data_IF_931244105599
#
_entry.id   IF_931244105599
#
_cell.length_a   1.000
_cell.length_b   1.000
_cell.length_c   1.000
_cell.angle_alpha   90.00
_cell.angle_beta   90.00
_cell.angle_gamma   90.00
#
_symmetry.space_group_name_H-M   'P 1'
#
loop_
_entity.id
_entity.type
_entity.pdbx_description
1 polymer ?
#
# COMPACT_ATOMS: atom_id res chain seq x y z
N UNK A 1 -27.32 11.02 14.14
CA UNK A 1 -27.03 12.36 14.23
C UNK A 1 -25.92 12.53 13.40
N UNK A 2 -26.28 13.10 11.96
CA UNK A 2 -24.97 13.32 11.29
C UNK A 2 -24.47 14.33 11.63
N UNK A 3 -23.07 14.17 11.89
CA UNK A 3 -22.03 15.06 12.24
C UNK A 3 -21.81 16.35 11.45
N UNK A 4 -21.28 17.32 11.26
CA UNK A 4 -21.51 18.54 10.50
C UNK A 4 -20.34 18.10 9.60
N UNK A 5 -19.16 17.46 10.73
CA UNK A 5 -18.03 17.07 9.85
C UNK A 5 -17.17 15.74 9.47
N UNK A 6 -16.62 15.31 8.85
CA UNK A 6 -15.97 13.81 9.28
C UNK A 6 -14.85 14.04 9.63
N UNK A 7 -14.14 12.72 10.23
CA UNK A 7 -12.81 12.83 10.52
C UNK A 7 -11.88 12.58 10.14
N UNK A 8 -10.83 13.64 9.77
CA UNK A 8 -10.05 14.04 9.36
C UNK A 8 -10.17 15.14 8.03
N UNK A 9 -11.27 15.66 8.15
CA UNK A 9 -11.67 17.41 7.16
C UNK A 9 -10.41 18.34 7.46
N UNK A 10 -10.31 18.58 7.02
CA UNK A 10 -9.20 20.20 7.15
C UNK A 10 -10.04 21.01 7.66
N UNK A 11 -10.07 21.49 8.75
CA UNK A 11 -10.40 22.95 9.25
C UNK A 11 -10.08 23.71 10.09
N UNK A 12 -10.10 25.24 9.98
CA UNK A 12 -9.98 26.28 10.16
C UNK A 12 -10.88 26.83 11.53
N UNK A 13 -10.36 27.22 13.00
CA UNK A 13 -10.87 27.37 13.79
C UNK A 13 -10.71 28.94 14.11
N UNK A 14 -11.24 29.92 14.05
CA UNK A 14 -11.02 31.35 14.43
C UNK A 14 -11.81 31.36 15.74
N UNK A 15 -10.59 32.11 16.84
CA UNK A 15 -10.94 32.07 18.20
C UNK A 15 -11.37 34.00 18.62
N UNK A 16 -12.37 34.04 19.70
CA UNK A 16 -12.50 35.18 20.23
C UNK A 16 -11.25 35.89 20.25
N UNK A 17 -10.16 35.55 20.54
CA UNK A 17 -8.94 36.11 20.48
C UNK A 17 -7.99 36.67 19.05
N UNK A 18 -8.99 36.53 18.30
CA UNK A 18 -8.22 36.91 16.63
C UNK A 18 -7.17 35.81 16.24
N UNK A 19 -6.81 34.69 16.97
CA UNK A 19 -5.95 33.64 16.61
C UNK A 19 -6.61 32.42 15.34
N UNK A 20 -5.70 32.06 14.56
CA UNK A 20 -6.07 31.14 13.55
C UNK A 20 -5.66 30.13 13.82
N UNK A 21 -6.82 28.64 13.87
CA UNK A 21 -5.76 27.55 13.86
C UNK A 21 -6.15 26.45 12.82
N UNK A 22 -5.31 25.47 12.02
CA UNK A 22 -5.46 24.72 10.88
C UNK A 22 -5.48 23.38 11.41
N UNK A 23 -6.50 22.72 11.54
CA UNK A 23 -6.26 21.35 12.01
C UNK A 23 -7.25 20.69 11.58
N UNK A 24 -6.79 18.92 11.53
CA UNK A 24 -7.92 18.22 11.19
C UNK A 24 -9.17 17.45 12.11
N UNK A 25 -10.28 17.53 11.46
CA UNK A 25 -11.22 17.22 12.61
C UNK A 25 -10.90 15.90 13.17
N UNK A 26 -11.08 15.76 14.35
CA UNK A 26 -11.02 14.54 15.57
C UNK A 26 -12.33 13.96 15.95
N UNK A 27 -13.17 15.28 16.19
CA UNK A 27 -14.53 14.90 16.73
C UNK A 27 -15.20 16.28 17.32
N UNK A 28 -16.42 15.96 17.87
CA UNK A 28 -17.24 17.14 18.62
C UNK A 28 -17.97 16.48 19.86
N UNK A 29 -18.31 17.21 20.52
CA UNK A 29 -19.21 16.37 21.78
C UNK A 29 -20.73 16.60 20.96
N UNK A 30 -21.44 15.30 22.00
CA UNK A 30 -22.83 15.98 21.52
C UNK A 30 -23.65 17.21 21.71
N UNK A 31 -23.15 17.33 22.47
CA UNK A 31 -23.83 19.02 22.93
C UNK A 31 -23.27 20.08 22.32
N UNK A 32 -22.08 20.01 20.92
CA UNK A 32 -21.52 20.65 20.10
C UNK A 32 -20.84 21.73 20.71
N UNK A 33 -20.72 21.86 21.80
CA UNK A 33 -20.12 22.42 22.85
C UNK A 33 -18.49 22.40 22.80
N UNK A 34 -17.71 21.56 22.58
CA UNK A 34 -16.34 21.13 22.25
C UNK A 34 -16.03 20.29 20.76
N UNK A 35 -15.23 21.18 20.26
CA UNK A 35 -14.26 20.61 18.94
C UNK A 35 -12.78 20.28 18.93
N UNK A 36 -12.68 18.83 18.50
CA UNK A 36 -11.51 18.58 18.70
C UNK A 36 -10.46 18.06 17.28
N UNK A 37 -9.56 18.80 17.31
CA UNK A 37 -8.72 18.96 16.28
C UNK A 37 -7.37 17.70 16.40
N UNK A 38 -6.71 17.34 15.17
CA UNK A 38 -4.96 16.82 15.19
C UNK A 38 -3.96 17.43 14.29
N UNK A 39 -2.89 17.31 14.24
CA UNK A 39 -2.37 17.93 13.64
C UNK A 39 -2.73 19.69 13.02
N UNK A 40 -2.67 20.17 14.47
CA UNK A 40 -3.12 21.53 14.48
C UNK A 40 -1.67 21.97 14.27
N UNK A 41 -1.93 24.01 13.02
CA UNK A 41 -0.89 24.48 13.97
C UNK A 41 -1.83 25.90 13.73
N UNK A 42 -1.11 26.68 14.43
CA UNK A 42 -1.26 28.23 14.52
C UNK A 42 -1.13 29.29 13.07
N UNK A 43 -1.91 29.47 12.93
CA UNK A 43 -1.68 30.88 11.42
C UNK A 43 -1.29 32.33 12.20
N UNK A 44 -0.27 32.73 11.44
CA UNK A 44 0.42 32.39 10.18
C UNK A 44 1.66 31.50 10.59
N UNK A 45 2.31 31.24 11.44
CA UNK A 45 3.92 30.96 11.12
C UNK A 45 3.88 30.06 12.56
N UNK A 46 2.48 29.13 12.56
CA UNK A 46 2.98 28.07 14.32
C UNK A 46 3.34 27.00 13.50
N UNK A 47 4.85 26.15 14.31
CA UNK A 47 4.76 25.19 14.57
C UNK A 47 3.80 24.19 14.49
N UNK A 48 3.71 22.88 13.71
CA UNK A 48 2.36 21.99 14.21
C UNK A 48 2.68 21.63 15.48
N UNK A 49 1.20 21.47 16.45
CA UNK A 49 0.94 20.72 17.87
C UNK A 49 0.95 19.47 17.81
N UNK A 50 1.83 18.91 18.86
CA UNK A 50 1.69 17.74 18.49
C UNK A 50 0.20 16.83 19.58
N UNK A 51 -0.50 15.89 19.53
CA UNK A 51 -1.85 15.45 19.95
C UNK A 51 -2.78 16.07 19.67
N UNK A 52 -3.80 16.14 20.00
CA UNK A 52 -5.43 16.44 19.75
C UNK A 52 -5.33 17.80 20.75
N UNK A 53 -5.86 18.47 20.19
CA UNK A 53 -6.31 19.92 20.94
C UNK A 53 -7.47 20.38 20.90
N UNK A 54 -8.16 20.96 21.65
CA UNK A 54 -9.45 21.36 22.18
C UNK A 54 -10.23 22.17 22.08
N UNK A 55 -10.87 22.80 21.12
CA UNK A 55 -11.29 24.05 21.65
C UNK A 55 -13.11 24.07 21.85
N UNK A 56 -13.45 25.27 22.56
CA UNK A 56 -14.89 25.29 23.20
C UNK A 56 -15.54 26.65 22.48
N UNK A 57 -16.57 25.74 22.15
CA UNK A 57 -17.50 26.43 21.69
C UNK A 57 -17.75 28.20 22.37
N UNK A 58 -17.69 28.39 23.72
CA UNK A 58 -17.28 29.74 24.04
C UNK A 58 -16.10 30.67 23.89
N UNK A 59 -14.88 30.02 23.47
CA UNK A 59 -13.69 30.90 22.34
C UNK A 59 -13.71 30.85 21.03
N UNK A 60 -14.24 30.19 20.19
CA UNK A 60 -14.95 30.01 19.12
C UNK A 60 -15.33 31.16 18.25
N UNK A 61 -14.85 31.53 17.33
CA UNK A 61 -15.85 32.70 16.54
C UNK A 61 -16.28 32.01 15.04
N UNK A 62 -15.74 31.29 14.59
CA UNK A 62 -16.15 30.58 13.37
C UNK A 62 -15.43 29.33 13.22
N UNK A 63 -15.70 28.11 12.26
CA UNK A 63 -15.25 27.38 12.14
C UNK A 63 -15.57 27.09 10.42
N UNK A 64 -15.13 27.42 9.63
CA UNK A 64 -14.33 27.33 8.11
C UNK A 64 -13.83 25.80 8.06
N UNK A 65 -14.44 25.70 7.13
CA UNK A 65 -14.28 24.02 6.17
C UNK A 65 -13.22 24.66 5.12
N UNK A 66 -12.05 24.15 5.27
CA UNK A 66 -11.51 24.13 3.95
C UNK A 66 -11.65 23.23 3.01
N UNK A 67 -11.90 23.47 2.15
CA UNK A 67 -11.75 22.72 0.80
C UNK A 67 -10.02 22.53 0.88
N UNK A 68 -9.97 21.15 1.35
CA UNK A 68 -8.55 20.19 0.89
C UNK A 68 -7.99 21.27 0.08
N UNK A 69 -7.57 22.39 -0.03
CA UNK A 69 -6.74 22.53 -1.52
C UNK A 69 -5.59 22.07 -1.77
N UNK A 70 -5.95 20.59 -2.34
CA UNK A 70 -5.99 19.07 -2.82
C UNK A 70 -4.32 19.29 -1.82
N UNK A 71 -3.72 18.17 -1.00
CA UNK A 71 -2.55 18.04 -1.35
C UNK A 71 -2.23 18.46 -2.12
N UNK A 72 -1.04 19.29 -2.71
CA UNK A 72 -0.32 19.13 -4.13
C UNK A 72 0.24 17.44 -3.77
N UNK A 73 -0.67 16.78 -4.66
CA UNK A 73 -0.57 15.27 -3.86
C UNK A 73 0.61 14.76 -4.67
N UNK A 74 1.77 15.16 -3.67
CA UNK A 74 3.50 14.69 -4.26
C UNK A 74 3.26 13.55 -3.65
N UNK A 75 3.52 12.80 -5.19
CA UNK A 75 3.95 11.80 -5.54
C UNK A 75 4.93 11.42 -4.66
N UNK A 76 4.76 10.15 -3.53
CA UNK A 76 5.19 9.75 -2.85
C UNK A 76 6.73 9.21 -3.64
N UNK A 77 6.60 8.66 -4.42
CA UNK A 77 7.67 8.89 -5.63
C UNK A 77 7.91 9.90 -6.24
N UNK A 78 9.55 9.68 -6.56
CA UNK A 78 9.63 10.77 -7.24
C UNK A 78 9.57 10.89 -9.16
N UNK A 79 9.39 11.66 -9.88
CA UNK A 79 8.87 11.89 -11.00
C UNK A 79 9.77 11.00 -12.01
N UNK A 80 11.19 11.41 -11.24
CA UNK A 80 11.91 10.44 -11.96
C UNK A 80 12.08 8.90 -12.11
N UNK A 81 11.57 8.16 -10.70
CA UNK A 81 11.70 6.65 -10.63
C UNK A 81 10.13 6.20 -10.93
N UNK A 82 8.91 7.30 -11.13
CA UNK A 82 7.65 6.74 -11.75
C UNK A 82 8.37 6.77 -13.27
N UNK A 83 8.73 7.31 -13.71
CA UNK A 83 9.41 7.40 -15.40
C UNK A 83 10.02 6.39 -15.84
N UNK A 84 10.63 5.69 -14.67
CA UNK A 84 11.85 4.29 -14.93
C UNK A 84 10.85 3.17 -14.50
N UNK A 85 9.57 3.43 -13.83
CA UNK A 85 9.18 2.26 -13.73
C UNK A 85 8.37 2.43 -15.07
N UNK A 86 7.31 2.90 -15.10
CA UNK A 86 6.35 3.20 -16.71
C UNK A 86 7.52 2.92 -17.70
N UNK A 87 8.97 2.94 -18.11
CA UNK A 87 10.03 2.68 -19.01
C UNK A 87 9.83 1.05 -19.08
N UNK A 88 9.87 0.40 -17.53
CA UNK A 88 9.99 -0.67 -17.62
C UNK A 88 8.36 -1.53 -17.86
N UNK A 89 7.10 -0.81 -17.80
CA UNK A 89 6.12 -1.74 -18.18
C UNK A 89 5.95 -1.50 -20.01
N UNK A 90 6.72 -1.51 -20.53
CA UNK A 90 6.60 -0.84 -21.90
C UNK A 90 7.91 -1.88 -22.72
N UNK A 91 9.10 -2.53 -21.79
CA UNK A 91 9.47 -3.20 -21.86
C UNK A 91 9.42 -4.89 -21.95
N UNK A 92 7.96 -5.44 -21.80
CA UNK A 92 7.58 -6.78 -21.68
C UNK A 92 7.88 -7.57 -22.36
N UNK A 93 8.39 -8.81 -22.32
CA UNK A 93 8.49 -10.27 -22.99
C UNK A 93 7.28 -10.95 -22.78
N UNK A 94 6.68 -11.02 -23.84
CA UNK A 94 5.46 -12.20 -24.19
C UNK A 94 6.00 -13.33 -24.72
N UNK A 95 5.58 -14.23 -23.72
CA UNK A 95 6.06 -15.57 -23.62
C UNK A 95 4.76 -16.67 -24.06
N UNK A 96 4.80 -17.62 -24.84
CA UNK A 96 3.67 -18.29 -25.73
C UNK A 96 4.40 -19.75 -25.99
N UNK A 97 5.24 -20.17 -25.96
CA UNK A 97 6.32 -21.10 -26.00
C UNK A 97 6.98 -21.76 -24.80
N UNK A 98 7.20 -22.71 -24.93
CA UNK A 98 8.45 -23.37 -24.16
C UNK A 98 9.60 -23.44 -24.73
N UNK A 99 10.48 -22.29 -24.56
CA UNK A 99 11.95 -21.81 -25.24
C UNK A 99 12.45 -21.53 -24.77
N UNK A 100 13.76 -20.98 -25.03
CA UNK A 100 15.11 -20.72 -24.12
C UNK A 100 14.63 -19.40 -23.57
N UNK A 101 13.38 -18.65 -24.25
CA UNK A 101 13.10 -17.40 -23.75
C UNK A 101 12.45 -17.48 -22.63
N UNK A 102 11.44 -18.67 -22.51
CA UNK A 102 10.74 -19.23 -21.50
C UNK A 102 11.38 -19.68 -20.23
N UNK A 103 12.50 -20.58 -20.53
CA UNK A 103 13.94 -20.51 -19.25
C UNK A 103 14.54 -19.62 -18.93
N UNK A 104 14.97 -18.68 -19.84
CA UNK A 104 15.69 -17.52 -19.12
C UNK A 104 15.00 -16.78 -18.67
N UNK A 105 12.96 -16.53 -18.53
CA UNK A 105 12.60 -15.88 -17.79
C UNK A 105 12.48 -16.06 -16.48
N UNK A 106 12.19 -17.60 -16.09
CA UNK A 106 12.56 -18.47 -14.88
C UNK A 106 13.77 -18.53 -14.00
N UNK A 107 14.95 -18.05 -14.45
CA UNK A 107 15.72 -17.90 -14.55
C UNK A 107 16.12 -16.45 -13.85
N UNK A 108 15.76 -15.57 -14.44
CA UNK A 108 15.86 -14.35 -14.00
C UNK A 108 14.69 -14.50 -12.48
N UNK A 109 13.59 -14.48 -12.73
CA UNK A 109 12.73 -14.81 -11.84
C UNK A 109 13.44 -14.94 -10.36
N UNK A 110 14.10 -16.32 -10.89
CA UNK A 110 14.57 -16.82 -9.46
C UNK A 110 15.93 -16.39 -8.84
N UNK A 111 16.22 -15.32 -9.21
CA UNK A 111 17.54 -15.15 -8.90
C UNK A 111 17.09 -13.19 -8.10
N UNK A 112 16.13 -13.09 -8.02
CA UNK A 112 15.35 -12.20 -6.84
C UNK A 112 14.46 -12.80 -6.03
N UNK A 113 14.81 -11.87 -4.68
CA UNK A 113 13.92 -12.59 -3.36
C UNK A 113 12.42 -12.31 -3.34
N UNK A 114 12.05 -10.90 -4.08
CA UNK A 114 10.39 -10.74 -4.45
C UNK A 114 10.31 -10.76 -6.02
N UNK A 115 9.23 -11.00 -6.45
CA UNK A 115 8.85 -10.84 -7.75
C UNK A 115 6.99 -10.47 -7.46
N UNK A 116 6.94 -9.55 -9.00
CA UNK A 116 5.44 -9.24 -8.72
C UNK A 116 4.74 -10.61 -9.06
N UNK A 117 3.33 -10.11 -9.49
CA UNK A 117 2.66 -11.68 -9.86
C UNK A 117 1.24 -10.51 -10.17
N UNK A 118 0.74 -11.02 -11.21
CA UNK A 118 -0.55 -10.10 -11.68
C UNK A 118 -0.83 -11.18 -12.89
N UNK A 119 -3.05 -11.62 -12.58
CA UNK A 119 -3.38 -11.75 -13.88
C UNK A 119 -4.80 -11.35 -14.42
N UNK A 120 -5.23 -11.03 -15.28
CA UNK A 120 -6.37 -10.33 -15.34
C UNK A 120 -7.40 -11.35 -16.38
N UNK A 121 -8.62 -11.67 -15.90
CA UNK A 121 -9.67 -12.05 -16.43
C UNK A 121 -10.99 -12.21 -15.97
N UNK A 122 -12.22 -11.79 -16.54
CA UNK A 122 -13.31 -12.06 -16.28
C UNK A 122 -14.04 -13.43 -15.56
N UNK A 123 -14.15 -12.78 -13.98
CA UNK A 123 -15.04 -14.55 -13.33
C UNK A 123 -13.83 -15.44 -12.88
N UNK A 124 -12.65 -14.90 -12.74
CA UNK A 124 -11.51 -15.51 -11.54
C UNK A 124 -11.19 -16.04 -10.62
N UNK A 125 -11.21 -17.65 -10.47
CA UNK A 125 -11.54 -18.76 -9.34
C UNK A 125 -12.03 -20.15 -10.07
N UNK A 126 -12.05 -20.77 -9.34
CA UNK A 126 -11.76 -22.63 -9.69
C UNK A 126 -12.96 -22.70 -11.17
N UNK A 127 -13.48 -21.94 -11.53
CA UNK A 127 -14.31 -22.63 -12.09
C UNK A 127 -13.93 -21.68 -14.00
N UNK A 128 -12.64 -20.99 -13.39
CA UNK A 128 -12.14 -20.20 -14.82
C UNK A 128 -10.82 -20.81 -15.23
N UNK A 129 -10.49 -20.52 -16.38
CA UNK A 129 -9.70 -20.91 -16.90
C UNK A 129 -7.95 -19.50 -16.92
N UNK A 130 -7.05 -19.70 -16.27
CA UNK A 130 -6.27 -18.61 -16.28
C UNK A 130 -5.56 -17.91 -17.78
N UNK A 131 -6.23 -17.03 -18.05
CA UNK A 131 -5.69 -16.46 -19.71
C UNK A 131 -3.87 -16.68 -19.69
N UNK A 132 -3.57 -15.67 -19.06
CA UNK A 132 -1.95 -15.68 -18.63
C UNK A 132 -1.69 -15.43 -17.27
N UNK A 133 -0.25 -15.41 -16.48
CA UNK A 133 0.12 -15.07 -15.65
C UNK A 133 1.48 -14.30 -16.20
N UNK A 134 0.76 -12.61 -14.96
CA UNK A 134 2.60 -11.74 -15.72
C UNK A 134 3.05 -11.89 -14.32
N UNK A 135 4.37 -12.39 -14.50
CA UNK A 135 5.34 -12.15 -13.44
C UNK A 135 6.33 -10.90 -13.85
N UNK A 136 6.99 -10.20 -12.54
CA UNK A 136 8.30 -9.01 -12.81
C UNK A 136 8.66 -9.57 -11.75
N UNK A 137 10.13 -8.67 -12.22
CA UNK A 137 11.24 -8.30 -11.01
C UNK A 137 11.81 -6.97 -11.22
N UNK A 138 11.83 -6.18 -10.59
CA UNK A 138 12.13 -4.59 -10.54
C UNK A 138 12.63 -4.30 -12.24
N UNK A 139 13.15 -4.89 -12.91
CA UNK A 139 13.78 -4.28 -14.21
C UNK A 139 12.77 -4.98 -15.60
N UNK A 140 12.43 -6.18 -15.02
CA UNK A 140 11.87 -7.00 -16.48
C UNK A 140 10.09 -7.49 -16.03
N UNK A 141 9.40 -7.52 -17.15
CA UNK A 141 7.92 -8.14 -16.79
C UNK A 141 8.08 -9.21 -17.66
N UNK A 142 7.39 -10.26 -17.74
CA UNK A 142 7.11 -11.18 -18.07
C UNK A 142 5.28 -11.71 -18.21
N UNK A 143 4.54 -12.15 -19.34
CA UNK A 143 3.72 -12.04 -19.83
C UNK A 143 3.76 -13.81 -20.18
N UNK A 144 3.21 -14.33 -19.25
CA UNK A 144 3.42 -15.76 -20.12
C UNK A 144 1.76 -16.33 -20.22
N UNK A 145 1.67 -16.73 -21.57
CA UNK A 145 0.11 -17.06 -22.31
C UNK A 145 0.03 -18.32 -21.64
N UNK A 146 -0.65 -18.21 -20.96
CA UNK A 146 -1.19 -19.81 -19.84
C UNK A 146 -2.37 -20.42 -20.86
N UNK A 147 -3.23 -19.77 -21.09
CA UNK A 147 -4.09 -20.33 -22.39
C UNK A 147 -3.59 -21.27 -23.56
N UNK A 148 -2.15 -20.85 -23.96
CA UNK A 148 -1.59 -21.29 -25.41
C UNK A 148 -0.60 -22.43 -24.95
N UNK A 149 0.66 -22.28 -23.61
CA UNK A 149 1.08 -23.08 -23.37
C UNK A 149 0.48 -24.40 -22.15
N UNK A 150 -0.74 -24.01 -21.63
CA UNK A 150 -1.57 -24.77 -20.36
C UNK A 150 -0.80 -25.38 -19.43
N UNK A 151 -0.74 -26.54 -18.96
CA UNK A 151 -0.36 -27.30 -17.79
C UNK A 151 0.87 -27.36 -18.09
N UNK A 152 1.93 -27.33 -19.44
CA UNK A 152 3.10 -27.35 -19.83
C UNK A 152 3.82 -26.27 -19.49
N UNK A 153 3.43 -25.13 -19.29
CA UNK A 153 4.25 -24.30 -18.59
C UNK A 153 4.57 -24.28 -17.32
N UNK A 154 3.75 -24.90 -16.20
CA UNK A 154 3.62 -25.37 -15.11
C UNK A 154 4.67 -26.30 -14.36
N UNK A 155 4.45 -27.41 -15.30
CA UNK A 155 5.51 -28.31 -15.53
C UNK A 155 6.64 -28.21 -15.81
N UNK A 156 7.07 -27.48 -16.86
CA UNK A 156 8.42 -26.52 -17.22
C UNK A 156 9.12 -25.28 -16.66
N UNK A 157 8.81 -25.53 -15.18
CA UNK A 157 9.01 -24.18 -14.21
C UNK A 157 8.13 -23.41 -13.31
N UNK A 158 7.31 -23.30 -14.05
CA UNK A 158 6.31 -21.84 -13.56
C UNK A 158 5.55 -22.71 -11.71
N UNK A 159 5.52 -23.90 -11.77
CA UNK A 159 5.08 -24.48 -10.60
C UNK A 159 6.26 -24.30 -9.30
N UNK A 160 7.18 -24.56 -9.51
CA UNK A 160 8.22 -24.44 -8.88
C UNK A 160 8.77 -23.32 -8.33
N UNK A 161 8.40 -21.91 -8.82
CA UNK A 161 8.66 -20.69 -8.85
C UNK A 161 7.44 -20.17 -7.66
N UNK A 162 6.06 -20.57 -7.97
CA UNK A 162 4.86 -20.57 -7.60
C UNK A 162 4.69 -21.21 -5.81
N UNK A 163 5.10 -22.23 -6.05
CA UNK A 163 5.20 -22.97 -4.52
C UNK A 163 6.68 -23.29 -4.12
N UNK A 164 7.49 -22.24 -4.32
CA UNK A 164 8.21 -21.65 -3.55
C UNK A 164 8.43 -20.96 -1.92
N UNK A 165 9.47 -21.21 -1.47
CA UNK A 165 9.28 -19.93 -0.67
C UNK A 165 10.31 -18.81 -1.20
N UNK A 166 11.20 -18.80 -2.00
CA UNK A 166 11.90 -17.84 -2.43
C UNK A 166 11.87 -17.80 -3.69
N UNK A 167 11.38 -17.04 -5.19
CA UNK A 167 10.84 -15.72 -4.59
C UNK A 167 9.64 -15.46 -3.72
N UNK A 168 9.33 -14.35 -3.22
CA UNK A 168 8.14 -14.09 -2.35
C UNK A 168 7.04 -13.41 -3.46
N UNK A 169 5.79 -13.81 -3.76
CA UNK A 169 4.93 -13.43 -4.75
C UNK A 169 4.33 -12.05 -4.17
N UNK A 170 4.93 -10.55 -4.85
CA UNK A 170 3.70 -9.66 -4.35
C UNK A 170 3.07 -9.65 -5.42
N UNK A 171 1.46 -9.84 -4.47
CA UNK A 171 0.22 -9.58 -5.18
C UNK A 171 -0.85 -8.79 -4.88
N UNK A 172 -1.72 -8.15 -5.46
CA UNK A 172 -2.91 -7.72 -4.80
C UNK A 172 -4.47 -8.33 -4.74
N UNK A 173 -4.78 -8.90 -3.68
CA UNK A 173 -5.83 -9.87 -3.59
C UNK A 173 -5.67 -10.64 -4.32
N UNK A 174 -4.49 -12.14 -3.51
CA UNK A 174 -4.37 -13.13 -3.37
C UNK A 174 -5.38 -14.36 -4.15
N UNK A 175 -6.67 -14.35 -3.41
CA UNK A 175 -8.00 -15.00 -2.87
C UNK A 175 -7.89 -15.75 -4.81
N UNK A 176 -8.45 -14.89 -5.67
CA UNK A 176 -8.99 -15.41 -7.02
C UNK A 176 -7.82 -16.00 -7.50
N UNK A 177 -6.84 -15.94 -7.87
CA UNK A 177 -5.46 -16.09 -8.30
C UNK A 177 -5.36 -17.38 -7.39
N UNK A 178 -5.02 -17.58 -6.40
CA UNK A 178 -4.89 -18.62 -5.76
C UNK A 178 -6.07 -19.98 -5.56
N UNK A 179 -7.28 -19.95 -5.75
CA UNK A 179 -8.16 -20.49 -5.70
C UNK A 179 -7.76 -21.51 -7.31
N UNK A 180 -7.90 -20.23 -8.42
CA UNK A 180 -7.55 -20.68 -9.49
C UNK A 180 -6.22 -21.41 -9.86
N UNK A 181 -5.19 -21.33 -9.40
CA UNK A 181 -4.11 -22.25 -9.37
C UNK A 181 -3.91 -23.41 -8.79
N UNK A 182 -4.67 -23.60 -7.77
CA UNK A 182 -4.81 -24.60 -7.05
C UNK A 182 -5.92 -25.78 -7.39
N UNK A 183 -6.92 -25.33 -7.98
CA UNK A 183 -7.72 -26.40 -8.82
C UNK A 183 -7.86 -26.79 -10.11
N UNK A 184 -6.92 -25.64 -10.68
CA UNK A 184 -6.91 -25.74 -12.24
C UNK A 184 -5.69 -26.46 -12.60
N UNK A 185 -4.91 -26.01 -12.03
CA UNK A 185 -3.12 -26.71 -12.03
C UNK A 185 -2.02 -27.14 -11.13
N UNK A 186 -3.24 -27.35 -9.96
CA UNK A 186 -2.46 -28.19 -9.09
C UNK A 186 -1.27 -27.50 -8.72
N UNK A 187 -1.62 -26.05 -8.26
CA UNK A 187 -0.41 -25.28 -7.94
C UNK A 187 -1.00 -24.94 -6.85
N UNK A 188 -0.09 -25.05 -5.48
CA UNK A 188 -0.45 -24.25 -4.08
C UNK A 188 0.75 -23.15 -3.91
N UNK A 189 -0.23 -21.84 -4.11
CA UNK A 189 0.63 -20.74 -4.10
C UNK A 189 1.44 -20.24 -3.00
N UNK A 190 2.49 -20.04 -2.46
CA UNK A 190 3.31 -19.96 -1.29
C UNK A 190 4.40 -18.85 -1.15
N UNK A 191 4.58 -18.35 0.22
CA UNK A 191 5.04 -17.01 0.38
C UNK A 191 4.91 -15.77 -0.13
N UNK A 192 3.36 -15.75 0.07
CA UNK A 192 2.77 -14.49 -1.03
C UNK A 192 3.10 -13.36 0.23
N UNK A 193 3.22 -12.04 -0.65
CA UNK A 193 3.05 -10.55 0.29
C UNK A 193 1.94 -9.60 -0.28
N UNK A 194 0.92 -9.84 0.09
CA UNK A 194 -0.53 -9.24 -0.45
C UNK A 194 -0.67 -8.13 -0.22
N UNK A 195 -0.70 -6.84 -1.19
CA UNK A 195 -0.46 -5.45 -0.66
C UNK A 195 -2.66 -5.22 -0.48
N UNK A 196 -3.13 -5.99 -0.78
CA UNK A 196 -4.29 -5.45 -0.19
C UNK A 196 -4.40 -5.92 1.17
N UNK A 197 -3.95 -6.70 1.72
CA UNK A 197 -3.80 -7.63 3.30
C UNK A 197 -2.60 -6.49 4.00
N UNK A 198 -1.49 -6.22 3.46
CA UNK A 198 -0.67 -4.71 4.04
C UNK A 198 -1.64 -3.46 4.10
N UNK A 199 -2.67 -3.13 3.04
CA UNK A 199 -3.14 -1.93 3.35
C UNK A 199 -3.74 -2.01 4.69
N UNK A 200 -4.88 -3.09 5.23
CA UNK A 200 -6.08 -3.58 5.77
C UNK A 200 -5.23 -3.41 7.00
N UNK A 201 -3.84 -4.00 7.16
CA UNK A 201 -3.27 -3.66 8.75
C UNK A 201 -2.04 -2.35 9.19
N UNK A 202 -2.09 -1.81 7.99
CA UNK A 202 -1.85 -0.57 8.03
C UNK A 202 -2.62 0.52 8.23
N UNK A 203 -4.27 0.01 7.99
CA UNK A 203 -5.29 0.99 8.17
C UNK A 203 -5.82 0.63 9.81
N UNK A 204 -5.75 -0.54 9.93
CA UNK A 204 -6.19 -0.66 11.56
C UNK A 204 -5.20 -0.23 12.54
N UNK A 205 -4.00 -0.20 12.05
CA UNK A 205 -2.34 0.20 12.87
C UNK A 205 -2.86 1.92 13.31
N UNK A 206 -3.37 2.61 12.06
CA UNK A 206 -3.78 3.77 12.36
C UNK A 206 -4.93 4.42 12.69
N UNK A 207 -5.74 3.23 12.53
CA UNK A 207 -7.30 3.55 12.85
C UNK A 207 -7.98 2.92 14.33
N UNK A 208 -6.84 2.10 14.69
CA UNK A 208 -7.69 1.01 15.75
C UNK A 208 -8.77 0.01 15.56
N UNK A 209 -9.03 -0.10 14.01
CA UNK A 209 -9.80 -0.84 13.59
C UNK A 209 -9.56 -1.51 12.20
N UNK A 210 -10.80 -2.34 11.35
CA UNK A 210 -10.11 -2.69 10.17
C UNK A 210 -11.36 -1.53 9.58
N UNK A 211 -11.23 -1.42 8.54
CA UNK A 211 -12.59 -0.71 7.63
C UNK A 211 -13.20 -1.91 6.87
N UNK A 212 -14.33 -1.50 6.76
CA UNK A 212 -15.47 -2.66 6.19
C UNK A 212 -15.01 -2.53 4.94
N UNK A 213 -14.37 -1.88 3.97
CA UNK A 213 -13.93 -2.47 2.43
C UNK A 213 -12.59 -2.75 2.59
N UNK A 214 -12.70 -3.17 1.74
CA UNK A 214 -10.99 -3.56 0.79
C UNK A 214 -10.53 -2.55 -0.22
N UNK A 215 -9.64 -1.91 -0.95
CA UNK A 215 -8.94 -1.06 -1.43
C UNK A 215 -8.79 -2.06 -2.75
N UNK A 216 -8.71 -1.27 -3.93
CA UNK A 216 -8.90 -1.51 -5.02
C UNK A 216 -7.00 -0.91 -5.27
N UNK A 217 -6.24 -2.43 -6.19
CA UNK A 217 -4.87 -1.73 -6.18
C UNK A 217 -5.04 -0.33 -7.01
N UNK A 218 -6.03 0.29 -7.58
CA UNK A 218 -5.51 1.85 -7.93
C UNK A 218 -5.92 2.72 -6.92
N UNK A 219 -6.71 2.29 -6.08
CA UNK A 219 -6.91 2.73 -4.91
C UNK A 219 -6.08 2.75 -3.96
N UNK A 220 -4.79 1.62 -3.95
CA UNK A 220 -3.76 1.65 -3.03
C UNK A 220 -2.69 2.43 -3.79
N UNK A 221 -2.69 2.59 -4.80
CA UNK A 221 -1.47 3.16 -5.61
C UNK A 221 -1.49 4.71 -5.74
N UNK A 222 -2.80 5.23 -5.68
CA UNK A 222 -3.27 6.52 -5.31
C UNK A 222 -2.96 6.96 -3.39
N UNK A 223 -3.38 5.99 -2.49
CA UNK A 223 -3.01 6.12 -1.40
C UNK A 223 -1.73 6.14 -1.37
N UNK A 224 -0.80 5.26 -1.75
CA UNK A 224 0.68 5.22 -1.07
C UNK A 224 1.96 5.51 -2.04
N UNK A 225 1.03 5.84 -3.65
CA UNK A 225 2.20 6.70 -4.58
C UNK A 225 1.69 7.25 -5.09
N UNK A 226 0.17 8.25 -4.84
CA UNK A 226 -0.09 9.76 -5.44
C UNK A 226 -0.40 9.67 -6.65
N UNK A 227 -0.25 8.31 -7.50
CA UNK A 227 -0.90 7.67 -8.54
C UNK A 227 -2.11 7.99 -9.00
N UNK A 228 -2.51 8.89 -9.38
CA UNK A 228 -4.24 9.14 -10.26
C UNK A 228 -4.15 8.37 -11.46
N UNK A 229 -4.46 6.75 -10.83
CA UNK A 229 -5.17 6.11 -12.08
C UNK A 229 -6.63 6.17 -12.30
N UNK A 230 -7.22 6.86 -13.08
CA UNK A 230 -8.88 7.19 -13.79
C UNK A 230 -9.02 5.50 -13.00
N UNK A 231 -10.19 5.73 -11.82
CA UNK A 231 -10.90 4.86 -11.12
C UNK A 231 -11.62 4.00 -12.90
N UNK A 232 -11.87 2.67 -12.69
CA UNK A 232 -12.35 2.37 -13.73
C UNK A 232 -13.47 2.35 -14.44
N UNK A 233 -13.90 3.75 -14.37
CA UNK A 233 -15.80 3.78 -14.45
C UNK A 233 -16.10 4.73 -15.64
N UNK A 234 -14.70 4.61 -16.46
CA UNK A 234 -15.27 4.72 -18.04
C UNK A 234 -14.85 3.59 -18.88
N UNK A 235 -15.62 3.04 -19.07
CA UNK A 235 -16.02 1.54 -20.23
C UNK A 235 -14.67 0.30 -19.89
N UNK A 236 -14.84 -0.19 -19.01
CA UNK A 236 -14.18 -1.39 -19.10
C UNK A 236 -14.69 -2.40 -20.08
N UNK A 237 -14.04 -1.69 -21.21
CA UNK A 237 -14.18 -2.88 -22.28
C UNK A 237 -14.00 -3.95 -21.91
N UNK A 238 -14.60 -5.13 -21.80
CA UNK A 238 -14.37 -6.50 -21.13
C UNK A 238 -13.73 -6.90 -22.68
N UNK A 239 -12.14 -6.39 -21.98
CA UNK A 239 -11.21 -7.14 -22.91
C UNK A 239 -11.26 -8.41 -22.72
N UNK A 240 -11.83 -9.12 -24.25
CA UNK A 240 -11.81 -10.77 -24.48
C UNK A 240 -9.97 -11.13 -23.90
N UNK A 241 -10.06 -11.52 -22.92
CA UNK A 241 -8.53 -11.76 -22.54
C UNK A 241 -8.61 -13.37 -23.10
N UNK A 242 -9.59 -13.96 -23.47
CA UNK A 242 -9.46 -15.27 -24.28
C UNK A 242 -9.26 -15.17 -25.72
N UNK A 243 -9.46 -13.86 -26.57
CA UNK A 243 -9.51 -13.72 -28.02
C UNK A 243 -7.41 -14.02 -27.86
N UNK A 244 -6.94 -14.90 -29.56
CA UNK A 244 -5.37 -15.20 -29.59
C UNK A 244 -5.57 -14.15 -31.45
N UNK A 245 -4.32 -14.28 -31.38
CA UNK A 245 -3.54 -13.40 -30.86
C UNK A 245 -4.34 -12.24 -29.45
N UNK A 246 -3.37 -12.23 -28.24
CA UNK A 246 -3.08 -11.66 -27.05
C UNK A 246 -3.26 -9.83 -27.74
N UNK A 247 -4.20 -9.20 -27.60
CA UNK A 247 -4.35 -8.06 -27.84
C UNK A 247 -2.92 -6.79 -27.11
N UNK A 248 -2.71 -6.06 -27.78
CA UNK A 248 -1.34 -5.22 -27.61
C UNK A 248 -1.83 -4.58 -26.17
N UNK A 249 -3.26 -3.95 -26.14
CA UNK A 249 -3.64 -3.39 -25.68
C UNK A 249 -3.82 -3.94 -23.92
N UNK A 250 -4.30 -5.23 -24.10
CA UNK A 250 -4.50 -5.93 -23.08
C UNK A 250 -2.72 -6.13 -22.14
N UNK A 251 -2.02 -6.40 -23.36
CA UNK A 251 -0.47 -6.75 -22.70
C UNK A 251 -0.18 -5.75 -21.79
N UNK A 252 -0.37 -4.12 -22.93
CA UNK A 252 0.28 -2.76 -22.19
C UNK A 252 -0.30 -2.41 -20.47
N UNK A 253 -1.64 -3.26 -20.50
CA UNK A 253 -2.77 -2.80 -19.73
C UNK A 253 -1.74 -3.14 -17.79
N UNK A 254 -1.91 -4.56 -18.32
CA UNK A 254 -1.18 -5.49 -17.16
C UNK A 254 -0.19 -5.46 -17.21
N UNK A 255 1.13 -5.31 -18.21
CA UNK A 255 2.12 -4.77 -17.80
C UNK A 255 2.66 -3.60 -16.67
N UNK A 256 1.76 -2.16 -17.04
CA UNK A 256 1.42 -1.00 -16.63
C UNK A 256 0.49 -1.28 -15.13
N UNK A 257 0.06 -2.15 -15.03
CA UNK A 257 -0.62 -2.65 -13.71
C UNK A 257 0.86 -3.46 -12.69
N UNK A 258 1.63 -4.26 -12.88
CA UNK A 258 2.63 -4.91 -12.34
C UNK A 258 3.37 -4.35 -12.09
N UNK A 259 3.87 -3.43 -12.56
CA UNK A 259 5.26 -2.58 -12.54
C UNK A 259 5.24 -2.10 -11.54
N UNK A 260 3.83 -1.44 -10.35
CA UNK A 260 4.67 -0.70 -9.44
C UNK A 260 4.03 -1.79 -8.35
N UNK A 261 3.77 -2.45 -8.37
CA UNK A 261 3.60 -3.92 -7.58
C UNK A 261 4.71 -3.48 -6.54
N UNK A 262 5.97 -3.63 -7.12
CA UNK A 262 6.88 -3.84 -5.67
C UNK A 262 7.12 -2.64 -5.44
N UNK A 263 7.13 -1.23 -6.12
CA UNK A 263 7.35 -0.21 -5.24
C UNK A 263 5.86 0.42 -4.01
N UNK A 264 5.14 -0.44 -4.65
CA UNK A 264 3.79 -0.27 -3.38
C UNK A 264 4.35 -1.71 -2.56
N UNK A 265 4.44 -2.65 -2.60
CA UNK A 265 5.10 -3.46 -1.33
C UNK A 265 6.13 -2.95 -0.42
N UNK A 266 7.18 -2.13 -1.09
CA UNK A 266 8.20 -1.57 -0.20
C UNK A 266 7.92 -0.68 0.84
N UNK A 267 6.73 0.39 0.50
CA UNK A 267 5.74 0.98 1.02
C UNK A 267 4.91 0.67 1.99
N UNK A 268 4.13 -0.39 1.28
CA UNK A 268 3.24 -0.57 2.40
C UNK A 268 3.77 -1.35 3.61
N UNK A 269 5.33 -2.40 3.20
CA UNK A 269 6.21 -2.98 4.21
C UNK A 269 6.36 -2.33 4.83
N UNK A 270 7.02 -0.34 4.91
CA UNK A 270 7.64 0.33 5.89
C UNK A 270 6.55 0.73 6.76
N UNK A 271 5.05 1.24 5.93
CA UNK A 271 4.60 1.89 7.13
C UNK A 271 3.64 0.52 8.06
N UNK A 272 3.76 -1.08 7.75
CA UNK A 272 3.41 -1.74 8.49
C UNK A 272 4.58 -2.17 9.82
N UNK A 273 5.76 -1.47 9.04
CA UNK A 273 7.00 -1.71 10.26
C UNK A 273 7.00 -0.67 11.32
N UNK A 274 6.72 0.78 10.88
CA UNK A 274 6.68 1.70 11.53
C UNK A 274 6.64 1.88 12.88
N UNK A 275 5.82 0.94 13.38
CA UNK A 275 5.63 0.91 15.04
C UNK A 275 7.23 0.47 15.70
N UNK A 276 7.65 -0.94 15.02
CA UNK A 276 8.89 -1.67 15.21
C UNK A 276 9.98 -0.58 14.74
N UNK A 277 10.08 0.20 13.89
CA UNK A 277 11.18 1.22 14.07
C UNK A 277 10.84 2.26 14.75
N UNK A 278 9.85 2.60 15.68
CA UNK A 278 9.84 3.80 16.29
C UNK A 278 10.47 3.17 17.85
N UNK A 279 9.68 2.21 17.98
CA UNK A 279 9.86 1.08 18.65
C UNK A 279 11.53 1.04 19.49
N UNK A 280 11.88 0.28 17.88
CA UNK A 280 13.99 0.46 17.96
C UNK A 280 14.95 1.96 18.45
N UNK A 281 13.99 3.03 17.84
CA UNK A 281 13.92 4.25 18.20
C UNK A 281 14.69 5.01 19.80
N UNK A 282 13.18 4.01 20.04
CA UNK A 282 13.31 4.55 21.58
C UNK A 282 14.30 3.66 22.49
N UNK A 283 13.97 2.25 22.58
CA UNK A 283 15.19 1.92 22.80
C UNK A 283 16.69 2.48 22.53
N UNK A 284 17.22 2.76 21.45
CA UNK A 284 18.47 3.25 21.26
C UNK A 284 18.48 4.93 21.88
N UNK A 285 17.28 5.43 21.66
CA UNK A 285 17.21 6.88 22.25
C UNK A 285 17.74 6.90 24.10
N UNK A 286 17.11 5.69 24.64
CA UNK A 286 16.82 5.25 26.27
C UNK A 286 17.82 5.63 27.00
N UNK A 287 18.89 4.69 26.88
CA UNK A 287 19.88 5.28 27.40
C UNK A 287 21.09 6.10 27.12
N UNK A 288 21.20 6.58 25.40
CA UNK A 288 21.60 7.77 25.03
C UNK A 288 21.53 9.01 25.21
N UNK A 289 20.70 8.96 25.25
CA UNK A 289 19.56 10.85 25.77
C UNK A 289 19.96 11.03 26.91
N UNK A 290 20.35 10.18 28.46
CA UNK A 290 20.54 10.66 29.56
C UNK A 290 21.76 10.66 30.10
N UNK A 291 21.57 11.45 31.13
CA UNK A 291 23.28 12.05 31.43
C UNK A 291 23.83 10.55 32.39
N UNK A 292 25.12 10.95 33.14
CA UNK A 292 25.77 9.69 33.04
C UNK A 292 25.36 8.94 34.26
N UNK A 293 24.79 9.83 35.70
CA UNK A 293 24.45 8.62 36.69
C UNK A 293 22.85 8.23 35.79
N UNK A 294 22.39 8.68 35.63
CA UNK A 294 20.60 8.31 34.90
C UNK A 294 20.92 7.05 33.90
N UNK A 295 22.17 7.02 32.92
CA UNK A 295 22.75 6.02 32.19
C UNK A 295 22.91 4.77 32.55
N UNK A 296 23.75 5.02 34.09
CA UNK A 296 24.14 3.55 34.67
C UNK A 296 23.41 3.42 35.38
N UNK A 297 22.11 4.04 35.99
CA UNK A 297 21.09 3.39 36.78
C UNK A 297 20.11 2.43 36.14
N UNK A 298 20.05 3.42 34.42
CA UNK A 298 19.41 2.30 33.50
C UNK A 298 20.06 1.08 32.95
N UNK A 299 21.02 1.21 32.80
CA UNK A 299 21.89 0.12 32.29
C UNK A 299 22.18 -1.09 33.31
N UNK A 300 21.34 -0.38 34.76
CA UNK A 300 21.38 -1.96 35.65
C UNK A 300 19.95 -2.41 35.56
N UNK A 301 18.67 -2.28 35.02
CA UNK A 301 17.20 -1.95 34.90
C UNK A 301 16.98 -2.56 33.52
N UNK A 302 18.08 -3.13 32.63
CA UNK A 302 18.11 -3.95 31.24
C UNK A 302 16.60 -5.22 31.23
N UNK A 303 16.08 -5.14 32.57
CA UNK A 303 14.52 -6.09 32.00
C UNK A 303 13.32 -4.69 31.94
N UNK A 304 13.41 -3.70 32.20
CA UNK A 304 12.81 -2.56 31.74
C UNK A 304 12.20 -1.92 31.00
N UNK A 305 10.92 -1.98 31.24
CA UNK A 305 10.85 -1.15 29.66
C UNK A 305 11.28 0.08 29.04
N UNK A 306 11.66 0.93 28.26
CA UNK A 306 11.08 2.82 28.46
C UNK A 306 9.87 3.19 28.78
N UNK A 307 10.04 4.16 29.20
CA UNK A 307 8.59 4.66 29.91
C UNK A 307 7.61 5.00 28.85
N UNK A 308 8.48 5.69 27.54
CA UNK A 308 7.95 6.18 26.53
C UNK A 308 7.95 5.30 25.27
N UNK A 309 7.84 3.51 25.57
CA UNK A 309 8.17 2.84 24.71
C UNK A 309 7.05 2.05 24.17
N UNK A 310 5.59 2.52 24.34
CA UNK A 310 4.67 2.61 24.80
C UNK A 310 3.66 3.42 23.76
N UNK A 311 4.14 4.49 23.88
CA UNK A 311 3.54 5.93 23.09
C UNK A 311 4.66 5.81 22.14
N UNK A 312 5.43 5.64 21.82
CA UNK A 312 6.45 5.31 20.72
C UNK A 312 5.91 4.19 19.99
N UNK A 313 5.27 3.19 20.02
CA UNK A 313 4.54 1.97 19.12
C UNK A 313 3.26 2.29 18.53
N UNK A 314 1.98 3.09 19.41
CA UNK A 314 1.15 3.77 19.34
C UNK A 314 0.87 4.53 17.47
N UNK A 315 0.08 4.35 17.03
CA UNK A 315 0.10 5.20 15.72
C UNK A 315 -0.76 6.58 16.07
#
# INVERSE_FOLDING_TARGET
>A
MDSLYMKGELLQVHTKNSEIFEGRYYGMTNDKSKISLYDVKELPQGNPSDGVLHYYDSEITDIVKLQDSGEQKHLKISEKECEEIIKVSKKYIYINQINNTFHTALDDLNQHGYIGMSTEGTNMGRKCRLPFLVLSTPQQIYIFDIQVMQYQAFDAGLKKILESESPKKIVHDCRKISDCLYHKHNVKLNAVFDTQVGDLLVTRNKKGCLPNNVKTLAECLNTYLGLQIPADGEELKVFNCTVRPLNIEIKDKVAKDIAFLHRLSEIINDEMLLPFVRGVECYVENIRSSDELKAWELCGKGDQLPKDFKNAIEY
#
